data_IF_499213319304
#
_entry.id   IF_499213319304
#
_cell.length_a   1.000
_cell.length_b   1.000
_cell.length_c   1.000
_cell.angle_alpha   90.00
_cell.angle_beta   90.00
_cell.angle_gamma   90.00
#
_symmetry.space_group_name_H-M   'P 1'
#
loop_
_entity.id
_entity.type
_entity.pdbx_description
1 polymer ?
#
# COMPACT_ATOMS: atom_id res chain seq x y z
N UNK A 1 -51.37 32.39 25.29
CA UNK A 1 -51.20 31.54 24.12
C UNK A 1 -50.62 32.14 23.05
N UNK A 2 -49.21 31.99 22.84
CA UNK A 2 -48.14 31.39 22.20
C UNK A 2 -48.36 31.52 20.46
N UNK A 3 -47.55 31.84 20.06
CA UNK A 3 -47.22 31.66 18.69
C UNK A 3 -46.28 32.60 18.23
N UNK A 4 -45.42 32.80 18.52
CA UNK A 4 -43.97 33.61 17.79
C UNK A 4 -43.33 32.70 16.67
N UNK A 5 -43.56 32.47 15.31
CA UNK A 5 -42.58 31.88 14.25
C UNK A 5 -41.46 32.29 14.13
N UNK A 6 -40.48 31.72 14.58
CA UNK A 6 -39.34 32.22 14.44
C UNK A 6 -38.85 30.94 13.45
N UNK A 7 -38.42 31.93 12.21
CA UNK A 7 -38.34 31.30 10.80
C UNK A 7 -36.83 30.83 10.99
N UNK A 8 -35.87 29.42 11.29
CA UNK A 8 -34.46 29.19 11.30
C UNK A 8 -33.59 29.93 9.83
N UNK A 9 -32.39 30.65 10.44
CA UNK A 9 -31.21 31.25 9.84
C UNK A 9 -30.97 29.81 9.07
N UNK A 10 -30.93 29.77 7.68
CA UNK A 10 -30.29 28.68 7.24
C UNK A 10 -28.27 29.27 6.69
N UNK A 11 -27.56 28.50 7.58
CA UNK A 11 -25.92 28.85 7.62
C UNK A 11 -26.13 28.23 6.18
N UNK A 12 -25.02 29.05 4.72
CA UNK A 12 -24.29 28.02 4.25
C UNK A 12 -23.20 27.07 4.21
N UNK A 13 -23.28 26.00 4.23
CA UNK A 13 -22.79 24.80 3.67
C UNK A 13 -21.66 25.10 3.00
N UNK A 14 -20.62 24.95 3.40
CA UNK A 14 -19.29 24.88 2.43
C UNK A 14 -19.02 23.29 1.50
N UNK A 15 -19.31 23.25 0.68
CA UNK A 15 -18.88 21.91 -0.39
C UNK A 15 -17.72 20.79 0.07
N UNK A 16 -17.77 20.10 1.40
CA UNK A 16 -16.54 19.32 1.65
C UNK A 16 -17.74 17.71 1.63
N UNK A 17 -17.09 16.87 0.96
CA UNK A 17 -17.20 15.85 1.03
C UNK A 17 -18.12 15.35 1.39
N UNK A 18 -18.82 14.36 0.85
CA UNK A 18 -20.31 13.15 1.44
C UNK A 18 -19.21 12.23 2.44
N UNK A 19 -18.55 12.25 2.87
CA UNK A 19 -17.87 10.79 3.66
C UNK A 19 -19.63 10.04 4.32
N UNK A 20 -19.66 8.71 3.29
CA UNK A 20 -20.31 7.57 3.97
C UNK A 20 -19.59 7.43 5.37
N UNK A 21 -20.51 7.18 6.53
CA UNK A 21 -20.15 6.88 8.09
C UNK A 21 -19.87 5.15 7.38
N UNK A 22 -18.68 4.47 7.64
CA UNK A 22 -18.71 3.22 8.00
C UNK A 22 -18.06 2.78 9.20
N UNK A 23 -18.78 2.89 10.41
CA UNK A 23 -18.25 2.81 11.96
C UNK A 23 -18.20 1.66 12.29
N UNK A 24 -17.08 0.51 12.16
CA UNK A 24 -16.86 -0.68 12.83
C UNK A 24 -15.47 -0.78 12.87
N UNK A 25 -14.98 -0.43 14.69
CA UNK A 25 -13.57 -0.75 15.02
C UNK A 25 -12.35 -0.05 14.69
N UNK A 26 -12.68 1.39 15.49
CA UNK A 26 -11.54 1.65 16.29
C UNK A 26 -9.76 1.15 16.05
N UNK A 27 -9.44 2.16 15.37
CA UNK A 27 -8.21 2.61 15.04
C UNK A 27 -8.13 3.15 13.62
N UNK A 28 -8.00 4.33 13.24
CA UNK A 28 -6.77 4.99 12.03
C UNK A 28 -5.35 4.61 12.28
N UNK A 29 -4.84 3.18 11.96
CA UNK A 29 -3.85 3.32 11.48
C UNK A 29 -3.39 4.39 10.69
N UNK A 30 -2.82 5.62 11.03
CA UNK A 30 -1.94 6.27 9.85
C UNK A 30 -0.86 5.24 9.47
N UNK A 31 -1.00 4.29 8.27
CA UNK A 31 0.00 3.36 7.50
C UNK A 31 1.10 4.27 6.76
N UNK A 32 2.25 4.35 7.67
CA UNK A 32 3.86 5.18 7.06
C UNK A 32 3.81 4.15 5.48
N UNK A 33 3.37 5.23 4.47
CA UNK A 33 4.09 4.89 3.06
C UNK A 33 5.33 5.20 3.07
N UNK A 34 6.36 4.64 2.63
CA UNK A 34 7.70 4.95 1.69
C UNK A 34 7.80 4.95 0.08
N UNK A 35 8.39 5.33 -0.65
CA UNK A 35 8.15 5.28 -1.75
C UNK A 35 9.59 4.60 -2.41
N UNK A 36 9.79 3.80 -2.86
CA UNK A 36 10.83 2.67 -3.25
C UNK A 36 11.12 3.20 -5.04
N UNK A 37 11.98 3.52 -5.31
CA UNK A 37 12.35 3.65 -7.09
C UNK A 37 13.51 2.52 -7.51
N UNK A 38 13.20 1.52 -7.99
CA UNK A 38 14.04 0.33 -8.46
C UNK A 38 14.09 0.77 -9.82
N UNK A 39 15.56 0.84 -10.05
CA UNK A 39 16.10 0.95 -11.76
C UNK A 39 16.54 -0.76 -11.88
N UNK A 40 15.70 -1.18 -12.82
CA UNK A 40 15.72 -2.40 -13.11
C UNK A 40 17.44 -3.11 -13.86
N UNK A 41 17.93 -4.07 -13.22
CA UNK A 41 19.01 -4.42 -13.94
C UNK A 41 18.90 -5.45 -15.06
N UNK A 42 19.87 -5.31 -15.95
CA UNK A 42 19.58 -6.00 -17.05
C UNK A 42 20.67 -7.30 -16.97
N UNK A 43 19.96 -8.13 -17.28
CA UNK A 43 20.87 -9.55 -17.04
C UNK A 43 20.16 -10.33 -18.08
N UNK A 44 21.48 -10.42 -19.27
CA UNK A 44 21.17 -10.94 -20.63
C UNK A 44 19.67 -10.63 -21.22
N UNK A 45 19.12 -10.83 -22.02
CA UNK A 45 17.30 -10.22 -22.45
C UNK A 45 16.75 -9.78 -21.19
N UNK A 46 16.71 -10.56 -20.30
CA UNK A 46 15.87 -9.72 -19.38
C UNK A 46 16.28 -8.33 -18.29
N UNK A 47 14.92 -7.70 -18.20
CA UNK A 47 15.28 -6.85 -17.15
C UNK A 47 14.83 -7.47 -15.45
N UNK A 48 15.76 -7.44 -14.40
CA UNK A 48 15.14 -7.71 -13.26
C UNK A 48 15.01 -6.94 -11.96
N UNK A 49 14.29 -7.04 -11.17
CA UNK A 49 14.35 -6.24 -10.34
C UNK A 49 15.04 -6.67 -8.92
N UNK A 50 15.33 -8.30 -8.63
CA UNK A 50 16.31 -8.96 -7.71
C UNK A 50 15.26 -8.77 -6.34
N UNK A 51 13.73 -9.29 -6.39
CA UNK A 51 12.79 -9.17 -5.12
C UNK A 51 11.52 -10.65 -5.90
N UNK A 52 11.10 -10.96 -5.10
CA UNK A 52 10.00 -12.06 -5.34
C UNK A 52 8.83 -11.51 -4.47
N UNK A 53 7.79 -11.92 -5.14
CA UNK A 53 6.31 -11.28 -4.50
C UNK A 53 5.53 -12.42 -4.19
N UNK A 54 4.29 -12.44 -3.46
CA UNK A 54 3.51 -13.15 -2.78
C UNK A 54 2.25 -12.84 -2.40
N UNK A 55 0.87 -13.30 -2.93
CA UNK A 55 0.05 -12.99 -2.27
C UNK A 55 -0.94 -12.50 -3.41
N UNK A 56 -2.17 -12.03 -3.46
CA UNK A 56 -3.17 -11.76 -4.38
C UNK A 56 -4.38 -12.53 -4.34
N UNK A 57 -5.11 -11.05 -4.72
CA UNK A 57 -6.86 -11.51 -4.44
C UNK A 57 -7.01 -13.44 -5.01
N UNK A 58 -6.25 -13.93 -5.71
CA UNK A 58 -6.80 -15.09 -6.14
C UNK A 58 -5.85 -16.85 -5.79
N UNK A 59 -5.12 -15.65 -4.28
CA UNK A 59 -4.31 -16.56 -3.25
C UNK A 59 -4.82 -16.85 -2.34
N UNK A 60 -4.51 -17.38 -1.35
CA UNK A 60 -4.62 -17.87 -0.08
C UNK A 60 -3.48 -17.19 0.88
N UNK A 61 -4.69 -16.31 1.70
CA UNK A 61 -4.02 -15.33 2.36
C UNK A 61 -3.43 -15.92 3.68
N UNK A 62 -4.40 -16.94 4.61
CA UNK A 62 -3.74 -17.38 5.46
C UNK A 62 -2.03 -18.29 5.21
N UNK A 63 -1.40 -18.31 4.29
CA UNK A 63 -0.33 -18.81 3.95
C UNK A 63 0.98 -17.74 4.14
N UNK A 64 0.57 -16.29 4.09
CA UNK A 64 1.33 -15.46 4.02
C UNK A 64 1.78 -14.76 5.36
N UNK A 65 3.33 -15.18 6.12
CA UNK A 65 3.75 -15.39 6.91
C UNK A 65 3.59 -13.93 7.46
N UNK A 66 3.68 -12.68 6.41
CA UNK A 66 4.22 -11.13 6.41
C UNK A 66 3.44 -10.68 6.92
N UNK A 67 1.68 -10.95 6.68
CA UNK A 67 0.46 -10.00 7.25
C UNK A 67 0.11 -10.48 8.78
N UNK A 68 0.12 -9.66 9.09
CA UNK A 68 -0.81 -9.48 10.57
C UNK A 68 -2.10 -10.29 10.62
N UNK A 69 -2.70 -9.51 9.55
CA UNK A 69 -4.22 -10.04 9.13
C UNK A 69 -3.99 -11.25 7.70
N UNK A 70 -4.62 -12.30 8.49
CA UNK A 70 -4.39 -13.11 7.88
C UNK A 70 -5.78 -13.53 6.30
N UNK A 71 -6.37 -12.36 6.31
CA UNK A 71 -7.55 -12.55 5.63
C UNK A 71 -7.07 -11.33 4.31
N UNK A 72 -5.23 -10.83 5.09
CA UNK A 72 -5.20 -10.13 3.79
C UNK A 72 -4.67 -10.31 2.59
N UNK A 73 -5.36 -9.98 1.15
CA UNK A 73 -5.09 -10.46 0.31
C UNK A 73 -3.96 -9.21 -0.90
N UNK A 74 -3.41 -8.19 0.02
CA UNK A 74 -2.72 -8.08 -0.01
C UNK A 74 -1.20 -8.39 -1.26
N UNK A 75 -0.52 -7.79 -2.26
CA UNK A 75 0.67 -7.95 -2.27
C UNK A 75 2.27 -7.89 -1.44
N UNK A 76 2.63 -8.64 -1.35
CA UNK A 76 3.82 -8.39 -0.17
C UNK A 76 5.19 -9.14 -1.22
N UNK A 77 6.29 -8.30 -0.41
CA UNK A 77 7.81 -8.95 -0.97
C UNK A 77 7.99 -10.16 -0.01
N UNK A 78 8.17 -11.31 -0.60
CA UNK A 78 8.71 -12.18 -0.08
C UNK A 78 10.00 -12.57 0.32
N UNK A 79 10.89 -11.96 -0.78
CA UNK A 79 12.29 -12.31 -0.83
C UNK A 79 12.85 -11.22 -1.42
N UNK A 80 14.04 -10.00 -1.14
CA UNK A 80 14.97 -9.74 -1.92
C UNK A 80 16.44 -10.11 -2.05
N UNK A 81 16.75 -9.86 -2.97
CA UNK A 81 18.54 -10.58 -3.52
C UNK A 81 19.29 -9.44 -3.31
N UNK A 82 20.26 -10.10 -2.14
CA UNK A 82 21.43 -9.43 -2.04
C UNK A 82 22.19 -8.97 -3.46
N UNK A 83 22.69 -7.25 -2.82
CA UNK A 83 23.37 -6.93 -3.65
C UNK A 83 22.66 -6.35 -4.77
N UNK A 84 21.41 -7.00 -5.07
CA UNK A 84 19.86 -6.30 -6.01
C UNK A 84 19.74 -4.91 -6.38
N UNK A 85 19.31 -4.67 -7.16
CA UNK A 85 18.56 -3.53 -7.60
C UNK A 85 17.19 -3.00 -6.19
N UNK A 86 16.79 -3.93 -5.78
CA UNK A 86 15.42 -3.77 -4.82
C UNK A 86 16.23 -3.34 -3.52
N UNK A 87 17.66 -4.31 -3.46
CA UNK A 87 18.06 -3.80 -1.94
C UNK A 87 18.73 -2.40 -2.12
N UNK A 88 19.78 -2.44 -2.67
CA UNK A 88 19.76 -0.72 -3.12
C UNK A 88 18.99 0.44 -3.08
N UNK A 89 17.94 -0.06 -3.67
CA UNK A 89 16.57 0.29 -3.63
C UNK A 89 16.06 0.88 -1.87
N UNK A 90 16.55 0.45 -1.20
CA UNK A 90 16.03 0.20 0.20
C UNK A 90 14.21 -0.67 0.40
N UNK A 91 14.04 -1.38 -0.53
CA UNK A 91 13.20 -2.32 -0.21
C UNK A 91 13.38 -3.10 0.60
N UNK A 92 12.62 -3.99 1.34
CA UNK A 92 12.60 -5.24 2.41
C UNK A 92 11.57 -6.29 2.08
N UNK A 93 11.98 -7.71 2.65
CA UNK A 93 10.86 -8.23 2.83
C UNK A 93 10.03 -8.10 3.90
N UNK A 94 8.83 -8.09 3.60
CA UNK A 94 7.65 -8.13 4.38
C UNK A 94 7.02 -6.92 4.12
N UNK A 95 7.93 -5.84 3.14
CA UNK A 95 6.77 -4.47 3.06
C UNK A 95 5.53 -4.99 1.81
N UNK A 96 4.80 -4.19 2.17
CA UNK A 96 3.11 -4.26 1.16
C UNK A 96 3.56 -3.63 0.32
N UNK A 97 3.18 -3.81 -0.96
CA UNK A 97 3.19 -3.00 -2.20
C UNK A 97 1.79 -2.53 -2.50
N UNK A 98 1.35 -1.00 -2.36
CA UNK A 98 0.26 -0.26 -2.17
C UNK A 98 -0.23 -0.19 -4.20
N UNK A 99 1.29 0.29 -4.66
CA UNK A 99 0.78 0.93 -5.72
C UNK A 99 2.65 0.48 -6.61
N UNK A 100 2.34 0.27 -8.04
CA UNK A 100 3.51 0.24 -9.23
C UNK A 100 3.06 1.12 -10.06
N UNK A 101 4.31 1.68 -10.17
CA UNK A 101 3.85 3.11 -11.27
C UNK A 101 2.45 3.92 -11.14
N UNK A 102 2.07 3.93 -9.99
CA UNK A 102 0.96 4.46 -9.94
C UNK A 102 -0.10 3.54 -10.19
N UNK A 103 -0.54 2.43 -10.37
CA UNK A 103 -1.23 1.40 -10.36
C UNK A 103 -1.29 0.58 -9.10
N UNK A 104 -2.78 0.88 -8.77
CA UNK A 104 -3.11 0.35 -7.44
C UNK A 104 -2.99 -1.17 -7.33
N UNK A 105 -2.12 -1.74 -6.39
CA UNK A 105 -1.99 -3.56 -5.69
C UNK A 105 -2.85 -3.71 -4.84
N UNK A 106 -3.99 -3.30 -4.34
CA UNK A 106 -4.62 -3.58 -2.91
C UNK A 106 -5.30 -4.76 -3.77
N UNK A 107 -6.02 -4.89 -4.48
CA UNK A 107 -6.73 -5.78 -5.12
C UNK A 107 -7.02 -6.45 -6.57
N UNK A 108 -5.25 -7.25 -6.12
CA UNK A 108 -4.82 -6.99 -7.71
C UNK A 108 -4.93 -8.97 -7.94
N UNK A 109 -4.83 -9.51 -8.74
CA UNK A 109 -4.15 -10.95 -8.87
C UNK A 109 -2.83 -11.26 -8.71
N UNK A 110 -2.41 -12.44 -8.47
CA UNK A 110 -0.74 -12.78 -8.47
C UNK A 110 -0.48 -12.34 -9.97
N UNK A 111 -0.92 -12.69 -10.82
CA UNK A 111 -0.26 -13.35 -11.81
C UNK A 111 -0.84 -11.00 -12.78
N UNK A 112 -1.70 -10.49 -12.34
CA UNK A 112 -1.39 -8.51 -12.84
C UNK A 112 -0.49 -8.38 -11.96
N UNK A 113 -0.03 -8.58 -10.38
CA UNK A 113 0.97 -8.14 -10.07
C UNK A 113 2.40 -8.05 -10.74
N UNK A 114 2.25 -9.33 -11.18
CA UNK A 114 3.84 -9.64 -11.79
C UNK A 114 4.03 -9.09 -12.98
N UNK A 115 3.08 -9.20 -13.82
CA UNK A 115 2.80 -8.37 -15.22
C UNK A 115 3.18 -6.86 -15.18
N UNK A 116 2.69 -6.14 -13.88
CA UNK A 116 2.67 -4.70 -13.46
C UNK A 116 4.36 -4.25 -13.66
N UNK A 117 5.05 -5.44 -12.69
CA UNK A 117 7.21 -5.59 -12.04
C UNK A 117 7.57 -5.71 -13.33
N UNK A 118 7.02 -6.75 -13.91
CA UNK A 118 7.66 -7.61 -15.16
C UNK A 118 7.86 -7.05 -16.51
N UNK A 119 6.98 -5.74 -16.70
CA UNK A 119 6.61 -4.75 -18.24
C UNK A 119 7.96 -4.41 -19.04
N UNK A 120 8.57 -4.92 -19.73
CA UNK A 120 10.18 -4.58 -20.43
C UNK A 120 10.12 -3.53 -21.39
N UNK A 121 9.29 -3.01 -21.17
CA UNK A 121 8.95 -1.22 -21.41
C UNK A 121 9.43 0.24 -20.66
N UNK A 122 9.39 -0.83 -19.75
CA UNK A 122 9.30 0.18 -18.09
C UNK A 122 11.01 -0.18 -17.22
N UNK A 123 11.86 0.53 -17.51
CA UNK A 123 13.34 0.39 -17.27
C UNK A 123 13.17 1.23 -15.66
N UNK A 124 12.24 1.62 -15.12
CA UNK A 124 12.33 1.78 -13.56
C UNK A 124 10.77 1.70 -13.24
N UNK A 125 10.95 1.34 -12.07
CA UNK A 125 9.58 0.78 -11.67
C UNK A 125 10.01 1.55 -9.80
N UNK A 126 8.53 2.46 -9.90
CA UNK A 126 8.29 3.34 -8.69
C UNK A 126 7.19 2.48 -7.83
N UNK A 127 7.45 1.97 -6.45
CA UNK A 127 6.38 1.80 -5.55
C UNK A 127 6.32 2.39 -4.42
N UNK A 128 5.19 2.29 -4.16
CA UNK A 128 4.72 3.06 -3.34
C UNK A 128 4.61 1.64 -1.84
N UNK A 129 4.77 1.47 -0.65
CA UNK A 129 5.46 0.26 -0.22
C UNK A 129 4.69 0.49 0.94
N UNK A 130 4.20 -0.21 2.04
CA UNK A 130 3.70 -0.04 3.61
C UNK A 130 4.58 -0.89 4.06
N UNK A 131 5.73 -0.70 5.84
CA UNK A 131 6.50 -1.63 6.05
C UNK A 131 5.92 -1.28 8.20
N UNK A 132 5.56 -1.96 8.69
CA UNK A 132 5.32 -2.70 9.97
C UNK A 132 6.34 -1.61 10.78
N UNK A 133 6.97 -1.95 10.36
CA UNK A 133 8.57 -1.25 11.44
C UNK A 133 8.66 0.02 11.62
N UNK A 134 8.18 0.79 10.13
CA UNK A 134 7.92 2.28 10.10
C UNK A 134 6.76 2.44 10.47
N UNK A 135 5.60 1.55 10.99
CA UNK A 135 4.72 2.13 11.37
C UNK A 135 4.72 2.13 13.36
N UNK A 136 5.39 1.33 13.35
CA UNK A 136 5.46 1.22 14.99
C UNK A 136 6.77 2.33 15.68
N UNK A 137 7.46 2.61 14.84
CA UNK A 137 8.15 3.94 14.87
C UNK A 137 7.79 5.31 14.64
N UNK A 138 6.89 5.38 14.14
CA UNK A 138 6.13 6.71 14.06
C UNK A 138 5.37 6.52 15.22
N UNK A 139 4.58 5.26 15.96
CA UNK A 139 3.63 5.31 16.84
C UNK A 139 4.30 5.32 18.49
N UNK A 140 5.58 5.16 18.39
CA UNK A 140 6.61 5.80 19.16
C UNK A 140 7.04 6.57 19.39
N UNK A 141 7.24 7.86 18.57
CA UNK A 141 7.56 8.74 18.26
C UNK A 141 6.19 9.81 18.68
N UNK A 142 5.48 9.77 18.56
CA UNK A 142 3.77 10.38 18.79
C UNK A 142 3.46 10.19 19.87
N UNK A 143 3.94 9.24 20.99
CA UNK A 143 3.81 8.91 21.95
C UNK A 143 4.59 9.43 23.51
N UNK A 144 5.76 9.75 23.01
CA UNK A 144 7.14 10.30 23.88
C UNK A 144 6.96 11.98 23.86
#
# INVERSE_FOLDING_TARGET
MRGNSRRPRLSPSSPGVKTRRFCTHGRQRECVKQRVEIHKLRQGENLILGFSIGGGIDQDPSQNPFSEDKTDKGIYVTRVSEGGPAEIAGLQIGDKIMQVNGWDMTMVTHDQARKRLTKRSEEVVRLLVTRQSLQKAVQQSMLS
#
